data_IF_765411542719
#
_entry.id   IF_765411542719
#
_cell.length_a   1.000
_cell.length_b   1.000
_cell.length_c   1.000
_cell.angle_alpha   90.00
_cell.angle_beta   90.00
_cell.angle_gamma   90.00
#
_symmetry.space_group_name_H-M   'P 1'
#
loop_
_entity.id
_entity.type
_entity.pdbx_description
1 polymer ?
#
# COMPACT_ATOMS: atom_id res chain seq x y z
N UNK A 1 6.91 9.78 10.28
CA UNK A 1 5.59 9.12 10.01
C UNK A 1 5.78 8.04 8.87
N UNK A 2 5.52 6.87 8.78
CA UNK A 2 5.41 5.81 7.90
C UNK A 2 6.73 5.88 7.43
N UNK A 3 7.97 5.76 7.61
CA UNK A 3 9.11 5.95 7.16
C UNK A 3 9.77 4.23 6.80
N UNK A 4 8.96 3.10 7.59
CA UNK A 4 9.62 1.51 7.17
C UNK A 4 8.64 1.51 6.22
N UNK A 5 7.36 1.83 5.73
CA UNK A 5 6.47 1.97 4.92
C UNK A 5 6.79 2.73 3.45
N UNK A 6 7.45 3.63 3.34
CA UNK A 6 8.12 4.44 2.72
C UNK A 6 9.40 3.85 2.11
N UNK A 7 10.27 3.18 3.05
CA UNK A 7 11.66 2.25 2.76
C UNK A 7 11.22 1.03 1.88
N UNK A 8 10.36 0.50 2.43
CA UNK A 8 10.25 -0.72 2.02
C UNK A 8 9.73 -0.66 0.19
N UNK A 9 8.65 0.25 0.21
CA UNK A 9 7.97 0.87 -1.22
C UNK A 9 9.49 1.31 -1.79
N UNK A 10 10.11 2.10 -1.46
CA UNK A 10 11.73 2.43 -2.77
C UNK A 10 12.57 1.39 -2.59
N UNK A 11 12.70 0.56 -1.68
CA UNK A 11 13.54 -0.80 -2.26
C UNK A 11 12.88 -1.43 -3.00
N UNK A 12 11.63 -1.66 -2.99
CA UNK A 12 10.86 -2.53 -3.89
C UNK A 12 11.25 -2.07 -5.37
N UNK A 13 10.98 -0.72 -5.42
CA UNK A 13 11.36 0.09 -6.82
C UNK A 13 12.67 0.05 -7.36
N UNK A 14 13.94 0.09 -6.39
CA UNK A 14 15.09 0.22 -6.60
C UNK A 14 15.50 -1.37 -7.12
N UNK A 15 15.05 -2.56 -6.33
CA UNK A 15 15.23 -3.91 -6.95
C UNK A 15 14.96 -4.17 -8.23
N UNK A 16 13.35 -3.53 -8.57
CA UNK A 16 12.33 -3.68 -9.88
C UNK A 16 12.62 -2.66 -11.44
N UNK A 17 13.97 -1.95 -10.79
CA UNK A 17 14.48 -0.97 -11.89
C UNK A 17 13.39 -0.03 -12.24
N UNK A 18 12.46 0.41 -10.86
CA UNK A 18 11.42 1.58 -11.09
C UNK A 18 9.97 1.04 -11.44
N UNK A 19 10.02 -0.04 -11.53
CA UNK A 19 8.51 -0.65 -12.45
C UNK A 19 7.47 -0.52 -11.19
N UNK A 20 6.98 0.31 -11.05
CA UNK A 20 6.07 0.53 -10.08
C UNK A 20 4.86 -0.80 -10.21
N UNK A 21 4.54 -1.32 -10.93
CA UNK A 21 3.53 -2.76 -11.04
C UNK A 21 3.76 -3.84 -10.47
N UNK A 22 5.26 -3.97 -10.22
CA UNK A 22 6.06 -4.64 -9.31
C UNK A 22 5.50 -4.79 -8.07
N UNK A 23 5.35 -3.02 -7.60
CA UNK A 23 5.41 -3.01 -6.39
C UNK A 23 4.33 -2.30 -5.91
N UNK A 24 3.31 -2.45 -6.25
CA UNK A 24 1.88 -2.31 -6.10
C UNK A 24 1.36 -2.84 -4.39
N UNK A 25 2.20 -4.01 -3.59
CA UNK A 25 1.48 -4.08 -1.98
C UNK A 25 1.82 -3.16 -1.13
N UNK A 26 3.70 -2.90 -1.67
CA UNK A 26 4.34 -1.70 -1.12
C UNK A 26 4.01 -0.84 -1.06
N UNK A 27 3.60 -0.34 -2.28
CA UNK A 27 2.89 1.17 -2.58
C UNK A 27 1.42 1.19 -1.89
N UNK A 28 0.53 0.18 -1.37
CA UNK A 28 -0.36 0.42 -1.09
C UNK A 28 -0.63 0.54 0.45
N UNK A 29 0.39 -0.91 1.23
CA UNK A 29 0.92 -0.64 2.55
C UNK A 29 1.29 1.20 3.07
N UNK A 30 2.16 1.95 1.71
CA UNK A 30 2.60 2.85 2.17
C UNK A 30 0.88 4.35 2.26
N UNK A 31 0.55 3.64 1.30
CA UNK A 31 -0.51 5.08 0.89
C UNK A 31 -1.60 4.69 2.19
N UNK A 32 -2.14 3.01 2.36
CA UNK A 32 -3.03 3.27 4.06
C UNK A 32 -2.10 3.74 4.93
N UNK A 33 -1.12 3.32 5.49
CA UNK A 33 -0.26 4.33 6.42
C UNK A 33 -0.75 6.28 6.56
N UNK A 34 -0.23 6.32 5.64
CA UNK A 34 -0.78 7.68 5.19
C UNK A 34 -1.97 8.39 5.83
N UNK A 35 -2.95 7.51 4.77
CA UNK A 35 -4.51 8.32 5.48
C UNK A 35 -4.73 7.76 6.70
N UNK A 36 -4.41 6.39 7.42
CA UNK A 36 -4.66 6.40 8.65
C UNK A 36 -4.08 7.24 9.66
N UNK A 37 -2.74 7.97 9.09
CA UNK A 37 -2.39 8.88 9.94
C UNK A 37 -2.34 10.66 9.24
N UNK A 38 -3.45 10.80 8.71
CA UNK A 38 -4.19 11.60 7.98
C UNK A 38 -2.88 12.85 7.11
N UNK A 39 -2.07 12.25 6.69
CA UNK A 39 -1.41 12.90 6.60
C UNK A 39 -1.52 12.33 4.54
N UNK A 40 -2.57 12.66 4.50
CA UNK A 40 -3.37 12.48 3.22
C UNK A 40 -4.64 11.72 3.52
N UNK A 41 -5.50 12.93 2.25
CA UNK A 41 -6.94 12.56 2.51
C UNK A 41 -7.44 11.09 2.01
N UNK A 42 -8.09 10.76 2.93
CA UNK A 42 -9.00 9.27 2.79
C UNK A 42 -9.80 8.82 1.50
N UNK A 43 -9.02 8.14 0.40
CA UNK A 43 -9.64 7.33 -0.34
C UNK A 43 -9.58 6.27 -0.58
N UNK A 44 -10.86 5.39 -1.26
CA UNK A 44 -11.04 3.93 -0.99
C UNK A 44 -10.02 3.57 -2.04
N UNK A 45 -8.69 2.68 -1.67
CA UNK A 45 -7.93 1.84 -2.42
C UNK A 45 -8.49 1.46 -4.12
N UNK A 46 -9.46 1.14 -3.87
CA UNK A 46 -10.38 0.86 -5.37
C UNK A 46 -9.93 1.76 -6.44
N UNK A 47 -10.07 2.79 -5.82
CA UNK A 47 -10.18 4.43 -6.51
C UNK A 47 -8.80 4.65 -7.14
N UNK A 48 -7.52 4.39 -5.62
CA UNK A 48 -6.34 4.70 -6.00
C UNK A 48 -6.05 3.31 -7.13
N UNK A 49 -6.57 2.50 -7.59
CA UNK A 49 -6.40 0.97 -8.80
C UNK A 49 -5.96 0.50 -7.93
N UNK A 50 -6.07 -0.18 -7.05
CA UNK A 50 -5.61 -1.24 -6.21
C UNK A 50 -7.35 -2.32 -5.93
N UNK A 51 -7.85 -1.78 -6.81
CA UNK A 51 -8.83 -3.22 -6.52
C UNK A 51 -8.87 -4.41 -6.68
N UNK A 52 -8.14 -4.86 -7.26
CA UNK A 52 -7.28 -6.30 -7.42
C UNK A 52 -6.39 -6.82 -5.97
N UNK A 53 -6.25 -6.14 -5.50
CA UNK A 53 -5.19 -6.24 -4.20
C UNK A 53 -6.54 -6.54 -2.94
N UNK A 54 -7.64 -6.23 -3.27
CA UNK A 54 -8.60 -6.65 -2.04
C UNK A 54 -9.13 -7.52 -2.17
N UNK A 55 -10.02 -8.27 -3.31
CA UNK A 55 -10.55 -9.32 -3.80
C UNK A 55 -9.54 -10.54 -3.09
N UNK A 56 -8.32 -10.36 -3.32
CA UNK A 56 -7.44 -11.84 -2.45
C UNK A 56 -7.44 -11.54 -1.25
N UNK A 57 -7.79 -10.50 -0.70
CA UNK A 57 -7.00 -10.14 0.92
C UNK A 57 -8.77 -10.20 1.89
N UNK A 58 -9.56 -11.01 2.16
CA UNK A 58 -10.49 -10.75 2.94
C UNK A 58 -10.51 -12.71 3.98
N UNK A 59 -9.33 -12.44 4.38
CA UNK A 59 -8.83 -13.22 5.62
C UNK A 59 -7.83 -12.57 6.94
N UNK A 60 -8.20 -12.62 8.34
CA UNK A 60 -6.92 -12.40 8.97
C UNK A 60 -6.91 -11.00 9.59
N UNK A 61 -7.80 -9.82 9.92
CA UNK A 61 -8.43 -8.90 10.76
C UNK A 61 -9.65 -8.82 11.41
N UNK A 62 -10.32 -10.39 11.61
CA UNK A 62 -11.36 -9.79 13.29
C UNK A 62 -11.58 -11.50 13.87
N UNK A 63 -10.98 -11.57 14.56
CA UNK A 63 -11.39 -12.39 15.28
C UNK A 63 -11.06 -12.15 16.84
N UNK A 64 -11.97 -11.58 17.53
CA UNK A 64 -12.57 -11.33 18.75
C UNK A 64 -12.11 -12.03 19.67
#
# INVERSE_FOLDING_TARGET
ECKNFKEKFMKCLRDNRFENALCRNESKEYLECRMERQLMAPEPLEKLGFADLMDGKSEAKNKF
#
